data_IF_163072463837
#
_entry.id   IF_163072463837
#
_cell.length_a   1.000
_cell.length_b   1.000
_cell.length_c   1.000
_cell.angle_alpha   90.00
_cell.angle_beta   90.00
_cell.angle_gamma   90.00
#
_symmetry.space_group_name_H-M   'P 1'
#
loop_
_entity.id
_entity.type
_entity.pdbx_description
1 polymer ?
#
# COMPACT_ATOMS: atom_id res chain seq x y z
N UNK A 1 4.97 -20.73 4.03
CA UNK A 1 6.21 -19.85 4.45
C UNK A 1 5.61 -18.87 5.75
N UNK A 2 6.67 -18.87 6.35
CA UNK A 2 6.39 -17.94 8.01
C UNK A 2 6.57 -16.16 7.25
N UNK A 3 5.25 -15.93 6.33
CA UNK A 3 5.26 -14.31 6.43
C UNK A 3 5.90 -13.29 7.04
N UNK A 4 5.87 -13.70 8.61
CA UNK A 4 6.37 -12.82 9.47
C UNK A 4 8.09 -13.13 9.91
N UNK A 5 8.51 -14.65 9.16
CA UNK A 5 9.96 -14.10 8.67
C UNK A 5 10.35 -12.98 8.27
N UNK A 6 10.06 -13.24 6.35
CA UNK A 6 10.21 -12.19 5.51
C UNK A 6 10.10 -10.71 5.55
N UNK A 7 9.10 -10.55 6.59
CA UNK A 7 8.72 -9.27 7.34
C UNK A 7 10.40 -8.58 7.95
N UNK A 8 10.43 -9.64 8.98
CA UNK A 8 11.64 -9.73 10.14
C UNK A 8 13.33 -9.13 9.32
N UNK A 9 13.28 -10.38 8.34
CA UNK A 9 14.55 -9.91 7.49
C UNK A 9 14.95 -8.99 6.45
N UNK A 10 13.52 -8.78 6.36
CA UNK A 10 13.60 -7.14 5.28
C UNK A 10 13.93 -6.10 6.16
N UNK A 11 13.28 -5.96 7.32
CA UNK A 11 13.66 -4.69 8.04
C UNK A 11 15.01 -5.01 8.85
N UNK A 12 15.30 -6.22 8.86
CA UNK A 12 17.28 -6.39 9.38
C UNK A 12 17.87 -6.28 8.04
N UNK A 13 17.61 -6.30 6.96
CA UNK A 13 18.53 -6.11 6.18
C UNK A 13 18.70 -3.92 5.70
N UNK A 14 17.62 -3.93 6.46
CA UNK A 14 17.55 -2.19 6.05
C UNK A 14 18.38 -1.29 7.45
N UNK A 15 18.41 -1.98 7.96
CA UNK A 15 18.96 -1.34 9.77
C UNK A 15 20.29 -0.79 8.89
N UNK A 16 21.75 -1.07 8.06
CA UNK A 16 22.54 -0.32 8.01
C UNK A 16 22.53 0.52 7.00
N UNK A 17 21.29 0.63 6.07
CA UNK A 17 20.81 1.66 5.65
C UNK A 17 20.38 2.89 6.03
N UNK A 18 19.61 2.22 7.16
CA UNK A 18 18.88 3.41 7.85
C UNK A 18 19.90 4.03 8.91
N UNK A 19 21.05 3.87 9.66
CA UNK A 19 22.48 4.47 10.02
C UNK A 19 22.76 5.06 9.12
N UNK A 20 23.32 4.41 7.55
CA UNK A 20 23.97 5.63 6.86
C UNK A 20 22.91 6.58 6.58
N UNK A 21 21.87 6.21 6.40
CA UNK A 21 20.80 7.63 6.33
C UNK A 21 20.85 8.50 7.20
N UNK A 22 20.30 8.31 8.25
CA UNK A 22 19.82 9.36 9.52
C UNK A 22 21.40 9.86 10.06
N UNK A 23 22.35 8.97 10.09
CA UNK A 23 23.52 9.89 10.51
C UNK A 23 24.59 10.35 9.85
N UNK A 24 24.92 9.50 8.67
CA UNK A 24 25.49 10.27 7.35
C UNK A 24 25.10 10.62 6.15
N UNK A 25 23.65 11.30 6.19
CA UNK A 25 22.53 11.74 5.26
C UNK A 25 23.04 10.96 3.35
N UNK A 26 23.35 9.97 3.83
CA UNK A 26 23.52 8.85 2.44
C UNK A 26 23.03 8.87 1.86
N UNK A 27 22.12 9.53 0.43
CA UNK A 27 21.15 10.25 -0.53
C UNK A 27 21.08 8.40 -1.15
N UNK A 28 21.70 7.57 -1.02
CA UNK A 28 21.99 6.36 -1.71
C UNK A 28 21.25 4.76 -1.09
N UNK A 29 21.86 5.25 0.48
CA UNK A 29 21.08 4.81 1.49
C UNK A 29 19.47 4.98 1.69
N UNK A 30 19.29 6.23 1.84
CA UNK A 30 17.95 7.02 1.79
C UNK A 30 16.99 5.80 0.56
N UNK A 31 17.63 6.05 -0.55
CA UNK A 31 16.90 5.26 -1.43
C UNK A 31 16.47 3.94 -1.68
N UNK A 32 17.50 3.16 -1.16
CA UNK A 32 17.09 1.84 -0.40
C UNK A 32 15.73 1.42 0.81
N UNK A 33 16.33 2.69 1.77
CA UNK A 33 15.12 2.27 2.91
C UNK A 33 14.11 2.79 2.29
N UNK A 34 13.70 3.73 1.25
CA UNK A 34 12.48 3.66 0.74
C UNK A 34 11.61 3.07 0.29
N UNK A 35 12.72 2.46 -0.43
CA UNK A 35 12.04 1.50 -1.29
C UNK A 35 11.73 0.40 -0.62
N UNK A 36 12.20 -0.53 0.51
CA UNK A 36 12.18 -1.47 1.20
C UNK A 36 11.09 -1.22 2.15
N UNK A 37 10.98 -0.04 2.33
CA UNK A 37 9.37 0.62 3.34
C UNK A 37 8.46 0.15 2.67
N UNK A 38 8.73 0.33 1.05
CA UNK A 38 7.58 0.35 0.35
C UNK A 38 7.17 -0.85 -0.02
N UNK A 39 8.30 -2.29 0.32
CA UNK A 39 7.81 -3.73 0.21
C UNK A 39 7.54 -4.10 1.37
N UNK A 40 7.87 -3.34 2.22
CA UNK A 40 7.02 -3.82 3.83
C UNK A 40 5.63 -3.52 3.82
N UNK A 41 5.31 -1.98 3.21
CA UNK A 41 3.77 -1.89 3.42
C UNK A 41 3.47 -3.18 2.20
N UNK A 42 3.80 -3.36 1.37
CA UNK A 42 3.17 -4.05 0.48
C UNK A 42 2.62 -5.50 1.33
N UNK A 43 3.55 -6.26 1.47
CA UNK A 43 3.98 -7.37 2.32
C UNK A 43 2.69 -7.40 3.30
N UNK A 44 2.85 -6.07 3.89
CA UNK A 44 1.94 -6.34 5.13
C UNK A 44 0.15 -6.36 4.78
N UNK A 45 0.21 -5.37 3.92
CA UNK A 45 -1.24 -5.38 3.33
C UNK A 45 -1.34 -6.85 2.61
N UNK A 46 -0.93 -7.38 1.93
CA UNK A 46 -0.96 -9.06 1.70
C UNK A 46 -1.47 -9.93 2.69
N UNK A 47 -0.55 -9.96 3.83
CA UNK A 47 -0.77 -10.88 5.25
C UNK A 47 -2.03 -10.37 6.04
N UNK A 48 -2.32 -8.90 5.74
CA UNK A 48 -3.46 -8.69 6.35
C UNK A 48 -5.09 -9.05 5.46
N UNK A 49 -4.55 -8.62 4.35
CA UNK A 49 -5.65 -9.66 3.68
C UNK A 49 -5.63 -10.79 3.43
N UNK A 50 -4.81 -12.02 3.75
CA UNK A 50 -4.57 -13.01 3.60
C UNK A 50 -5.58 -13.75 5.17
N UNK A 51 -5.11 -12.86 6.35
CA UNK A 51 -5.78 -12.97 7.62
C UNK A 51 -7.04 -13.18 7.65
N UNK A 52 -7.90 -11.49 6.80
CA UNK A 52 -9.18 -11.31 6.65
C UNK A 52 -9.75 -12.66 6.37
N UNK A 53 -9.16 -13.10 4.61
CA UNK A 53 -9.79 -13.83 3.93
C UNK A 53 -9.67 -14.81 4.68
N UNK A 54 -8.81 -15.33 5.50
CA UNK A 54 -9.16 -16.80 6.36
C UNK A 54 -9.92 -16.75 7.39
N UNK A 55 -10.57 -15.41 8.08
CA UNK A 55 -11.53 -15.49 8.99
C UNK A 55 -12.91 -15.24 8.50
N UNK A 56 -12.94 -14.91 6.44
CA UNK A 56 -14.47 -15.10 6.41
C UNK A 56 -14.60 -16.31 5.73
N UNK A 57 -13.36 -16.93 5.59
CA UNK A 57 -13.66 -18.73 4.72
C UNK A 57 -13.85 -19.47 5.77
N UNK A 58 -13.23 -18.99 7.31
CA UNK A 58 -13.49 -20.08 8.41
C UNK A 58 -14.62 -19.05 9.33
N UNK A 59 -15.83 -17.93 8.90
CA UNK A 59 -16.81 -17.65 8.89
C UNK A 59 -17.93 -17.36 8.22
N UNK A 60 -17.98 -17.56 6.72
CA UNK A 60 -18.62 -16.93 5.76
C UNK A 60 -19.99 -18.89 5.10
N UNK A 61 -20.43 -18.69 5.92
CA UNK A 61 -21.74 -19.70 6.14
C UNK A 61 -22.69 -18.20 5.90
N UNK A 62 -22.40 -17.24 6.64
CA UNK A 62 -22.82 -15.93 6.72
C UNK A 62 -22.93 -15.04 5.28
N UNK A 63 -23.46 -14.69 4.80
CA UNK A 63 -23.76 -13.75 3.97
C UNK A 63 -22.54 -14.01 2.21
N UNK A 64 -23.22 -14.22 1.45
CA UNK A 64 -23.25 -13.82 -0.01
C UNK A 64 -23.77 -12.55 -0.01
N UNK A 65 -23.66 -11.28 -0.85
CA UNK A 65 -23.78 -10.29 -0.90
C UNK A 65 -25.11 -10.48 -2.08
N UNK A 66 -25.79 -9.16 -2.25
CA UNK A 66 -25.05 -8.53 -3.94
C UNK A 66 -25.04 -7.01 -4.02
N UNK A 67 -24.42 -6.33 -4.76
CA UNK A 67 -24.92 -5.41 -5.54
C UNK A 67 -24.17 -4.53 -5.97
N UNK A 68 -23.87 -4.75 -7.58
CA UNK A 68 -22.81 -3.69 -8.45
C UNK A 68 -23.45 -2.13 -8.98
N UNK A 69 -23.51 -1.15 -9.11
CA UNK A 69 -23.59 -0.16 -10.12
C UNK A 69 -23.11 1.34 -9.51
N UNK A 70 -21.93 2.04 -10.60
CA UNK A 70 -22.25 2.07 -11.76
C UNK A 70 -20.60 2.67 -12.35
N UNK A 71 -20.28 2.07 -13.55
CA UNK A 71 -19.23 2.07 -14.32
C UNK A 71 -19.18 4.25 -14.54
N UNK A 72 -18.21 4.25 -14.77
CA UNK A 72 -18.04 5.88 -15.65
C UNK A 72 -18.73 5.59 -17.22
N UNK A 73 -18.59 6.61 -17.72
CA UNK A 73 -17.84 7.76 -18.36
C UNK A 73 -17.94 9.13 -18.96
N UNK A 74 -17.71 10.15 -19.14
CA UNK A 74 -17.47 10.83 -20.13
C UNK A 74 -17.63 12.53 -19.75
N UNK A 75 -16.45 12.95 -20.70
CA UNK A 75 -16.33 14.73 -20.58
C UNK A 75 -17.63 15.29 -20.86
N UNK A 76 -17.67 16.58 -20.75
CA UNK A 76 -17.48 17.88 -21.59
C UNK A 76 -18.57 18.93 -21.15
N UNK A 77 -18.27 20.19 -20.91
CA UNK A 77 -17.91 21.42 -21.45
C UNK A 77 -19.66 22.74 -20.35
N UNK A 78 -18.76 23.56 -19.83
CA UNK A 78 -19.80 25.06 -19.48
C UNK A 78 -18.60 25.51 -18.98
N UNK A 79 -18.03 26.40 -20.15
CA UNK A 79 -18.14 27.98 -20.80
C UNK A 79 -17.53 28.92 -19.65
N UNK A 80 -16.63 29.76 -20.04
CA UNK A 80 -16.60 31.18 -19.48
C UNK A 80 -18.17 31.75 -19.55
N UNK A 81 -17.67 33.16 -19.30
CA UNK A 81 -17.87 34.54 -19.47
C UNK A 81 -17.09 35.31 -18.76
N UNK A 82 -16.13 35.92 -19.68
CA UNK A 82 -15.74 37.16 -19.81
C UNK A 82 -17.17 38.07 -19.86
N UNK A 83 -17.27 39.32 -18.79
CA UNK A 83 -17.80 40.63 -18.55
C UNK A 83 -17.61 41.71 -17.04
N UNK A 84 -16.44 42.60 -17.38
CA UNK A 84 -16.60 43.43 -16.72
C UNK A 84 -17.31 43.94 -15.38
N UNK A 85 -16.47 44.57 -14.85
CA UNK A 85 -16.52 45.87 -13.81
C UNK A 85 -15.24 46.31 -13.83
#
# INVERSE_FOLDING_TARGET
MNNFSKLKDLVMSLEGDFDKFYDKQNSAAGTRVRKGMQELKNMAQEIRTEVQNMKNTGGEAAKAAPAAKKAAPAATKKAAPAKKK
#
